data_IF_544470689484
#
_entry.id   IF_544470689484
#
_cell.length_a   1.000
_cell.length_b   1.000
_cell.length_c   1.000
_cell.angle_alpha   90.00
_cell.angle_beta   90.00
_cell.angle_gamma   90.00
#
_symmetry.space_group_name_H-M   'P 1'
#
loop_
_entity.id
_entity.type
_entity.pdbx_description
1 polymer ?
#
# COMPACT_ATOMS: atom_id res chain seq x y z
N UNK A 1 10.07 25.87 8.42
CA UNK A 1 9.86 25.28 7.35
C UNK A 1 10.04 24.56 7.36
N UNK A 2 9.62 24.60 6.73
CA UNK A 2 8.74 23.28 7.14
C UNK A 2 9.62 22.55 6.99
N UNK A 3 8.74 21.58 7.06
CA UNK A 3 9.56 20.11 6.37
C UNK A 3 9.52 19.32 5.99
N UNK A 4 10.09 18.79 5.52
CA UNK A 4 9.58 18.38 4.26
C UNK A 4 8.98 17.40 4.14
N UNK A 5 8.34 17.26 3.74
CA UNK A 5 7.32 15.81 3.74
C UNK A 5 8.40 15.26 2.55
N UNK A 6 8.37 14.10 3.35
CA UNK A 6 9.39 13.00 2.43
C UNK A 6 8.51 12.65 0.92
N UNK A 7 9.10 12.89 0.01
CA UNK A 7 8.20 12.46 -1.03
C UNK A 7 7.95 11.06 -1.56
N UNK A 8 7.42 10.55 -1.79
CA UNK A 8 7.47 9.27 -2.66
C UNK A 8 8.62 9.65 -3.95
N UNK A 9 9.67 8.52 -3.76
CA UNK A 9 10.44 8.09 -4.34
C UNK A 9 10.59 6.91 -5.51
N UNK A 10 10.13 6.40 -6.78
CA UNK A 10 9.56 5.05 -6.95
C UNK A 10 11.37 4.17 -6.83
N UNK A 11 12.00 5.35 -6.81
CA UNK A 11 13.56 4.23 -6.87
C UNK A 11 13.81 3.71 -5.08
N UNK A 12 12.51 3.72 -4.34
CA UNK A 12 13.09 3.32 -2.97
C UNK A 12 11.97 1.63 -2.99
N UNK A 13 11.25 1.61 -3.82
CA UNK A 13 10.26 1.04 -3.91
C UNK A 13 11.05 -0.67 -4.21
N UNK A 14 11.04 -1.65 -3.66
CA UNK A 14 10.94 -2.94 -4.47
C UNK A 14 9.97 -3.54 -5.14
N UNK A 15 10.60 -4.34 -5.92
CA UNK A 15 9.41 -4.94 -6.86
C UNK A 15 8.24 -5.49 -6.03
N UNK A 16 8.10 -6.07 -5.06
CA UNK A 16 7.15 -6.26 -4.13
C UNK A 16 6.18 -5.12 -4.10
N UNK A 17 6.75 -4.55 -3.45
CA UNK A 17 6.47 -3.11 -3.10
C UNK A 17 5.60 -2.67 -4.47
N UNK A 18 6.24 -2.43 -5.30
CA UNK A 18 5.35 -1.61 -6.32
C UNK A 18 4.03 -2.45 -6.65
N UNK A 19 4.29 -4.00 -6.71
CA UNK A 19 3.49 -4.91 -7.42
C UNK A 19 1.97 -4.16 -6.33
N UNK A 20 2.40 -4.18 -5.08
CA UNK A 20 1.09 -4.09 -4.10
C UNK A 20 0.98 -2.82 -4.48
N UNK A 21 1.59 -1.38 -4.70
CA UNK A 21 0.73 -0.77 -5.26
C UNK A 21 -0.34 -0.38 -6.02
N UNK A 22 0.22 -1.14 -7.58
CA UNK A 22 -0.28 -1.35 -8.57
C UNK A 22 -1.45 -1.97 -8.49
N UNK A 23 -1.42 -2.92 -7.74
CA UNK A 23 -2.69 -4.05 -7.40
C UNK A 23 -3.91 -3.10 -6.50
N UNK A 24 -3.26 -2.25 -5.85
CA UNK A 24 -4.42 -1.14 -5.08
C UNK A 24 -4.98 -0.67 -6.04
N UNK A 25 -4.07 0.35 -6.78
CA UNK A 25 -4.39 1.04 -7.48
C UNK A 25 -5.51 0.71 -8.39
N UNK A 26 -5.15 -0.41 -9.66
CA UNK A 26 -6.28 -1.23 -10.42
C UNK A 26 -7.17 -1.52 -9.71
N UNK A 27 -7.54 -1.96 -8.10
CA UNK A 27 -8.27 -2.04 -7.73
C UNK A 27 -9.56 -1.15 -7.10
N UNK A 28 -9.00 0.20 -6.83
CA UNK A 28 -9.73 1.52 -6.52
C UNK A 28 -10.31 1.52 -7.84
N UNK A 29 -9.37 2.02 -9.04
CA UNK A 29 -9.71 2.55 -10.64
C UNK A 29 -11.16 1.17 -10.80
N UNK A 30 -10.85 0.24 -11.09
CA UNK A 30 -11.90 -0.94 -11.36
C UNK A 30 -12.87 -1.18 -10.65
N UNK A 31 -13.04 -0.93 -9.26
CA UNK A 31 -14.30 -1.07 -8.57
C UNK A 31 -14.41 0.19 -7.18
N UNK A 32 -13.76 1.21 -7.25
CA UNK A 32 -14.13 1.83 -6.69
C UNK A 32 -13.47 1.88 -5.32
N UNK A 33 -13.19 0.94 -4.54
CA UNK A 33 -12.51 0.54 -3.46
C UNK A 33 -11.19 -0.08 -2.97
N UNK A 34 -10.49 -0.17 -2.36
CA UNK A 34 -9.57 -0.65 -2.31
C UNK A 34 -9.02 -1.77 -1.58
N UNK A 35 -8.36 -2.93 -2.81
CA UNK A 35 -8.36 -4.66 -2.23
C UNK A 35 -8.40 -4.75 -0.43
N UNK A 36 -8.40 -6.22 -0.46
CA UNK A 36 -8.46 -6.58 0.74
C UNK A 36 -7.28 -7.11 0.77
N UNK A 37 -6.32 -7.14 2.32
CA UNK A 37 -4.92 -7.38 2.94
C UNK A 37 -5.00 -8.89 2.26
N UNK A 38 -5.84 -9.59 1.93
CA UNK A 38 -5.67 -11.53 1.26
C UNK A 38 -5.38 -11.12 -0.08
N UNK A 39 -6.47 -9.98 -0.53
CA UNK A 39 -6.32 -9.87 -1.80
C UNK A 39 -4.79 -9.23 -2.69
N UNK A 40 -4.25 -8.60 -1.64
CA UNK A 40 -3.09 -7.65 -2.05
C UNK A 40 -1.84 -9.34 -1.94
N UNK A 41 -2.25 -9.99 -0.98
CA UNK A 41 -1.06 -11.11 -0.50
C UNK A 41 -0.97 -11.84 -1.94
N UNK A 42 -1.76 -12.32 -2.27
CA UNK A 42 -2.38 -13.23 -3.16
C UNK A 42 -1.78 -12.22 -4.55
N UNK A 43 -1.96 -11.52 -4.73
CA UNK A 43 -1.11 -10.96 -5.99
C UNK A 43 0.25 -10.74 -5.65
N UNK A 44 0.82 -10.50 -4.56
CA UNK A 44 1.97 -9.79 -4.62
C UNK A 44 3.18 -11.40 -4.15
N UNK A 45 2.20 -12.67 -4.14
CA UNK A 45 2.89 -14.05 -3.89
C UNK A 45 3.56 -14.06 -2.26
N UNK A 46 2.44 -12.93 -1.34
CA UNK A 46 2.62 -13.06 -0.50
C UNK A 46 1.77 -14.16 0.83
N UNK A 47 2.15 -14.85 1.22
CA UNK A 47 1.55 -16.08 2.05
C UNK A 47 0.93 -15.98 3.12
N UNK A 48 1.59 -15.06 3.72
CA UNK A 48 1.02 -14.23 5.28
C UNK A 48 0.42 -13.03 5.13
N UNK A 49 -1.03 -12.78 5.93
CA UNK A 49 -1.31 -11.70 6.00
C UNK A 49 -0.02 -9.95 7.04
N UNK A 50 1.09 -11.05 8.09
CA UNK A 50 1.28 -10.74 8.76
C UNK A 50 2.55 -9.68 7.42
N UNK A 51 2.68 -10.54 6.47
CA UNK A 51 3.68 -9.72 5.23
C UNK A 51 3.33 -8.89 4.86
N UNK A 52 1.77 -8.82 4.49
CA UNK A 52 1.16 -7.34 3.65
C UNK A 52 1.23 -6.28 4.55
N UNK A 53 0.81 -6.92 6.11
CA UNK A 53 0.81 -5.66 7.03
C UNK A 53 1.88 -5.05 6.75
N UNK A 54 2.89 -5.39 6.98
CA UNK A 54 4.35 -5.39 6.95
C UNK A 54 4.36 -3.80 5.84
N UNK A 55 4.41 -4.71 4.95
CA UNK A 55 4.44 -3.94 3.71
C UNK A 55 3.70 -2.85 3.01
N UNK A 56 2.74 -2.86 3.63
CA UNK A 56 2.04 -1.92 3.78
C UNK A 56 2.39 -0.99 4.88
N UNK A 57 2.92 -0.87 5.45
CA UNK A 57 3.50 0.12 6.54
C UNK A 57 4.48 0.41 6.45
N UNK A 58 5.23 -0.13 5.11
CA UNK A 58 6.75 0.40 5.00
C UNK A 58 6.36 1.46 4.33
N UNK A 59 5.31 1.18 3.17
CA UNK A 59 4.40 1.95 1.91
C UNK A 59 3.85 3.15 2.54
N UNK A 60 3.70 3.36 3.36
CA UNK A 60 3.14 4.21 4.35
C UNK A 60 4.66 5.45 4.28
N UNK A 61 5.38 4.33 5.12
CA UNK A 61 6.76 5.26 5.81
C UNK A 61 7.12 6.23 4.39
N UNK A 62 6.77 5.84 3.36
CA UNK A 62 8.18 5.84 2.35
C UNK A 62 7.20 7.17 1.83
N UNK A 63 5.81 6.95 1.89
CA UNK A 63 4.52 8.11 1.59
C UNK A 63 4.30 7.99 0.40
N UNK A 64 4.36 6.77 0.21
CA UNK A 64 3.03 6.09 -0.82
C UNK A 64 2.25 5.53 -0.73
N UNK A 65 1.66 5.45 0.63
CA UNK A 65 0.12 5.01 0.79
C UNK A 65 -0.60 6.15 2.40
N UNK A 66 -1.35 6.18 2.75
CA UNK A 66 -1.88 7.42 3.48
C UNK A 66 -3.21 6.81 3.90
N UNK A 67 -2.61 6.62 5.87
CA UNK A 67 -3.84 5.89 6.32
C UNK A 67 -4.49 6.83 7.26
N UNK A 68 -5.95 6.85 6.83
CA UNK A 68 -6.82 7.63 7.05
C UNK A 68 -7.59 7.25 8.35
N UNK A 69 -6.94 7.84 9.63
CA UNK A 69 -7.66 7.66 10.98
C UNK A 69 -9.19 7.75 11.12
N UNK A 70 -9.75 8.12 9.96
CA UNK A 70 -11.48 8.44 10.11
C UNK A 70 -12.17 7.23 9.65
N UNK A 71 -11.07 6.26 8.87
CA UNK A 71 -11.84 5.46 7.93
C UNK A 71 -10.49 4.11 8.62
N UNK A 72 -11.23 3.55 9.46
CA UNK A 72 -10.38 2.20 10.11
C UNK A 72 -9.39 1.05 9.29
N UNK A 73 -10.90 0.82 8.25
CA UNK A 73 -10.62 0.00 7.09
C UNK A 73 -10.45 0.57 6.24
N UNK A 74 -9.38 1.41 5.94
CA UNK A 74 -8.97 1.76 4.61
C UNK A 74 -8.39 0.92 3.59
N UNK A 75 -8.03 -0.64 3.68
CA UNK A 75 -7.79 -1.08 3.38
C UNK A 75 -7.99 -2.01 2.54
N UNK A 76 -9.36 -2.32 3.98
CA UNK A 76 -9.57 -3.54 3.80
C UNK A 76 -11.30 -3.54 3.11
#
# INVERSE_FOLDING_TARGET
MNKPVKKPDPKNLTARQRRILEVIRDAVVLRGYPPSIREIGDAAGLQSTSSVAYQLKELEKKGFLRRDPKKPRAVD
#
